data_IF_782039777544
#
_entry.id   IF_782039777544
#
_cell.length_a   1.000
_cell.length_b   1.000
_cell.length_c   1.000
_cell.angle_alpha   90.00
_cell.angle_beta   90.00
_cell.angle_gamma   90.00
#
_symmetry.space_group_name_H-M   'P 1'
#
loop_
_entity.id
_entity.type
_entity.pdbx_description
1 polymer ?
#
# COMPACT_ATOMS: atom_id res chain seq x y z
N UNK A 1 -7.25 -2.02 -12.90
CA UNK A 1 -8.02 -2.62 -11.63
C UNK A 1 -8.81 -3.46 -11.51
N UNK A 2 -9.03 -4.71 -10.33
CA UNK A 2 -9.77 -5.27 -10.34
C UNK A 2 -11.03 -4.55 -9.80
N UNK A 3 -12.36 -5.44 -9.94
CA UNK A 3 -13.13 -4.71 -9.36
C UNK A 3 -13.84 -3.38 -10.01
N UNK A 4 -13.23 -3.44 -11.26
CA UNK A 4 -14.16 -2.06 -11.96
C UNK A 4 -14.48 -2.70 -12.74
N UNK A 5 -15.68 -2.36 -13.45
CA UNK A 5 -16.13 -2.61 -14.60
C UNK A 5 -16.05 -1.40 -15.87
N UNK A 6 -15.14 -2.65 -16.65
CA UNK A 6 -14.94 -1.79 -17.92
C UNK A 6 -15.53 -2.09 -18.92
N UNK A 7 -15.77 -1.02 -20.16
CA UNK A 7 -16.32 -1.53 -21.34
C UNK A 7 -14.93 -1.73 -22.11
N UNK A 8 -15.04 -3.38 -22.85
CA UNK A 8 -14.35 -3.92 -23.90
C UNK A 8 -14.20 -3.20 -24.54
N UNK A 9 -14.88 -2.23 -25.28
CA UNK A 9 -14.44 -1.47 -26.60
C UNK A 9 -13.81 0.39 -26.07
N UNK A 10 -13.73 0.52 -24.91
CA UNK A 10 -13.25 1.51 -24.07
C UNK A 10 -11.48 1.18 -23.92
N UNK A 11 -11.45 0.29 -24.22
CA UNK A 11 -10.14 -0.81 -23.95
C UNK A 11 -8.99 -0.48 -25.32
N UNK A 12 -7.80 0.04 -25.19
CA UNK A 12 -6.98 0.48 -26.91
C UNK A 12 -6.29 -1.19 -26.99
N UNK A 13 -6.37 -2.13 -27.74
CA UNK A 13 -5.67 -2.86 -28.26
C UNK A 13 -4.75 -2.73 -29.42
N UNK A 14 -3.37 -2.97 -28.46
CA UNK A 14 -2.41 -2.37 -30.36
C UNK A 14 -1.95 -3.91 -30.36
N UNK A 15 -1.95 -3.61 -31.84
CA UNK A 15 -1.59 -5.20 -32.59
C UNK A 15 -1.09 -4.67 -34.02
N UNK A 16 0.58 -5.23 -34.27
CA UNK A 16 1.02 -5.00 -35.44
C UNK A 16 1.70 -3.22 -35.22
N UNK A 17 1.66 -2.59 -34.60
CA UNK A 17 1.78 -1.19 -34.21
C UNK A 17 0.81 -0.15 -34.68
N UNK A 18 0.12 -0.81 -34.55
CA UNK A 18 -1.79 0.25 -34.55
C UNK A 18 -2.70 -0.65 -33.50
N UNK A 19 -2.95 0.79 -32.46
CA UNK A 19 -4.30 0.51 -31.70
C UNK A 19 -5.63 0.62 -32.65
N UNK A 20 -6.17 -0.96 -32.04
CA UNK A 20 -7.82 -0.74 -32.44
C UNK A 20 -8.76 -0.73 -30.70
N UNK A 21 -9.67 -0.79 -31.07
CA UNK A 21 -10.79 -0.84 -30.22
C UNK A 21 -11.47 -2.76 -30.16
N UNK A 22 -11.81 -3.07 -29.45
CA UNK A 22 -12.29 -3.92 -29.49
C UNK A 22 -13.87 -4.45 -30.69
N UNK A 23 -14.56 -3.53 -30.30
CA UNK A 23 -15.57 -3.60 -31.89
C UNK A 23 -14.94 -3.80 -33.24
N UNK A 24 -13.85 -2.61 -33.20
CA UNK A 24 -13.16 -2.87 -34.46
C UNK A 24 -12.66 -4.40 -34.71
N UNK A 25 -12.16 -4.72 -34.04
CA UNK A 25 -11.02 -6.33 -34.06
C UNK A 25 -12.31 -7.40 -34.50
N UNK A 26 -13.49 -7.41 -33.71
CA UNK A 26 -14.66 -8.34 -33.47
C UNK A 26 -15.60 -7.96 -35.28
N UNK A 27 -15.30 -6.87 -36.05
CA UNK A 27 -15.98 -6.31 -37.19
C UNK A 27 -14.99 -7.21 -38.25
N UNK A 28 -13.97 -7.14 -37.61
CA UNK A 28 -12.69 -7.68 -38.48
C UNK A 28 -12.72 -9.33 -38.54
N UNK A 29 -13.81 -10.08 -38.18
CA UNK A 29 -13.56 -11.61 -37.20
C UNK A 29 -12.58 -12.03 -36.73
N UNK A 30 -11.42 -11.32 -36.08
CA UNK A 30 -10.56 -10.97 -35.03
C UNK A 30 -11.12 -11.59 -33.27
N UNK A 31 -11.24 -13.03 -33.03
CA UNK A 31 -11.91 -12.77 -31.70
C UNK A 31 -10.70 -12.33 -30.33
N UNK A 32 -11.73 -12.24 -29.53
CA UNK A 32 -10.45 -12.29 -28.23
C UNK A 32 -10.90 -12.59 -27.10
N UNK A 33 -10.25 -13.34 -26.93
CA UNK A 33 -10.21 -14.45 -25.25
C UNK A 33 -10.02 -14.15 -24.11
N UNK A 34 -10.64 -13.98 -22.82
CA UNK A 34 -9.97 -13.76 -21.66
C UNK A 34 -9.89 -15.29 -20.77
N UNK A 35 -8.79 -15.71 -20.71
CA UNK A 35 -8.97 -16.81 -19.45
C UNK A 35 -9.71 -17.94 -20.24
N UNK A 36 -9.28 -17.83 -21.65
CA UNK A 36 -10.14 -19.06 -22.44
C UNK A 36 -11.14 -18.97 -22.96
N UNK A 37 -12.12 -17.96 -22.50
CA UNK A 37 -13.47 -17.94 -22.86
C UNK A 37 -13.33 -16.23 -23.86
N UNK A 38 -14.97 -16.38 -24.66
CA UNK A 38 -14.79 -15.19 -25.43
C UNK A 38 -14.66 -13.66 -24.46
N UNK A 39 -14.22 -12.76 -24.55
CA UNK A 39 -14.25 -11.63 -24.25
C UNK A 39 -15.59 -10.54 -23.74
N UNK A 40 -16.04 -10.67 -22.86
CA UNK A 40 -17.65 -10.28 -22.87
C UNK A 40 -17.61 -8.50 -23.13
N UNK A 41 -18.64 -7.90 -23.36
CA UNK A 41 -18.64 -6.65 -24.01
C UNK A 41 -18.23 -5.73 -22.14
N UNK A 42 -18.80 -6.30 -21.29
CA UNK A 42 -18.43 -5.55 -19.86
C UNK A 42 -17.23 -6.70 -19.35
N UNK A 43 -16.45 -5.95 -18.76
CA UNK A 43 -15.23 -7.08 -18.05
C UNK A 43 -15.13 -6.23 -16.83
N UNK A 44 -15.55 -7.01 -15.42
CA UNK A 44 -14.98 -6.88 -14.46
C UNK A 44 -13.68 -8.03 -14.10
N UNK A 45 -12.60 -7.40 -13.68
CA UNK A 45 -11.23 -8.29 -13.58
C UNK A 45 -11.44 -8.63 -11.66
N UNK A 46 -10.61 -10.10 -11.42
CA UNK A 46 -10.75 -10.40 -10.93
C UNK A 46 -9.54 -10.19 -10.28
N UNK A 47 -8.70 -10.13 -9.25
CA UNK A 47 -7.64 -9.77 -8.49
C UNK A 47 -6.74 -11.01 -9.04
N UNK A 48 -5.24 -10.86 -9.61
CA UNK A 48 -4.46 -12.20 -10.17
C UNK A 48 -3.63 -12.17 -11.50
N UNK A 49 -3.78 -12.78 -11.87
CA UNK A 49 -3.25 -13.12 -13.72
C UNK A 49 -4.28 -13.29 -14.65
N UNK A 50 -4.29 -12.79 -15.95
CA UNK A 50 -5.36 -12.91 -16.64
C UNK A 50 -4.81 -13.71 -18.07
N UNK A 51 -5.08 -14.48 -18.58
CA UNK A 51 -4.59 -14.37 -19.98
C UNK A 51 -5.81 -14.12 -21.29
N UNK A 52 -5.03 -13.07 -22.36
CA UNK A 52 -5.73 -12.43 -22.87
C UNK A 52 -5.46 -13.90 -24.70
N UNK A 53 -6.40 -13.76 -25.36
CA UNK A 53 -5.94 -14.21 -26.18
C UNK A 53 -6.40 -13.99 -27.47
N UNK A 54 -5.90 -13.28 -28.19
CA UNK A 54 -6.47 -13.11 -29.80
C UNK A 54 -5.91 -13.98 -31.05
N UNK A 55 -6.67 -14.42 -31.49
CA UNK A 55 -7.18 -15.72 -32.78
C UNK A 55 -7.51 -14.50 -33.69
N UNK A 56 -6.60 -14.59 -34.98
CA UNK A 56 -6.74 -13.90 -36.07
C UNK A 56 -6.48 -15.27 -36.99
N UNK A 57 -7.87 -15.69 -37.77
CA UNK A 57 -7.78 -17.17 -38.46
C UNK A 57 -6.84 -18.07 -38.38
N UNK A 58 -5.67 -17.94 -38.50
CA UNK A 58 -4.94 -19.26 -38.33
C UNK A 58 -4.01 -18.58 -37.04
N UNK A 59 -3.38 -17.74 -37.00
CA UNK A 59 -2.61 -16.87 -36.02
C UNK A 59 -3.30 -17.09 -34.44
N UNK A 60 -2.61 -17.18 -33.30
CA UNK A 60 -2.99 -17.14 -32.32
C UNK A 60 -1.87 -16.25 -31.19
N UNK A 61 -2.28 -15.13 -30.86
CA UNK A 61 -1.31 -14.51 -29.78
C UNK A 61 -1.84 -14.35 -28.25
N UNK A 62 -0.78 -14.94 -27.33
CA UNK A 62 -1.42 -14.47 -26.09
C UNK A 62 -0.76 -13.54 -25.32
N UNK A 63 -1.01 -12.99 -24.30
CA UNK A 63 -0.61 -12.05 -23.47
C UNK A 63 -0.66 -11.89 -21.96
N UNK A 64 -0.53 -12.53 -21.02
CA UNK A 64 -0.49 -12.49 -19.42
C UNK A 64 -0.25 -11.02 -18.89
N UNK A 65 -1.55 -10.61 -18.17
CA UNK A 65 -1.21 -9.97 -17.37
C UNK A 65 -1.67 -9.80 -15.77
N UNK A 66 -1.71 -8.95 -14.97
CA UNK A 66 -1.31 -9.03 -13.81
C UNK A 66 -2.28 -7.85 -13.17
N UNK A 67 -3.69 -8.41 -13.15
CA UNK A 67 -4.82 -7.42 -12.17
C UNK A 67 -5.07 -7.85 -10.72
N UNK A 68 -4.44 -5.85 -10.13
CA UNK A 68 -4.82 -5.78 -8.75
C UNK A 68 -5.85 -5.41 -8.25
N UNK A 69 -6.16 -5.13 -6.98
CA UNK A 69 -7.35 -4.16 -6.38
C UNK A 69 -6.48 -2.49 -6.19
N UNK A 70 -7.28 -1.75 -6.33
CA UNK A 70 -6.57 -0.38 -5.74
C UNK A 70 -6.14 -1.02 -4.60
N UNK A 71 -5.05 0.15 -4.05
CA UNK A 71 -4.44 -0.41 -2.28
C UNK A 71 -5.13 -0.28 -1.80
N UNK A 72 -6.09 0.80 -1.44
CA UNK A 72 -7.16 0.90 -0.25
C UNK A 72 -8.31 -0.76 -0.01
N UNK A 73 -8.30 -1.15 -1.61
CA UNK A 73 -9.41 -2.03 -1.62
C UNK A 73 -8.79 -2.94 -1.23
N UNK A 74 -7.04 -3.14 -1.53
CA UNK A 74 -6.16 -4.20 -1.41
C UNK A 74 -6.10 -4.50 0.61
N UNK A 75 -6.09 -3.73 1.30
CA UNK A 75 -6.51 -3.68 2.67
C UNK A 75 -7.16 -3.34 3.40
N UNK A 76 -8.68 -3.45 2.89
CA UNK A 76 -9.60 -3.54 2.85
C UNK A 76 -10.20 -5.19 3.11
N UNK A 77 -9.70 -5.44 2.06
CA UNK A 77 -10.20 -6.90 1.24
C UNK A 77 -9.24 -7.93 2.04
N UNK A 78 -7.85 -7.69 2.14
CA UNK A 78 -6.95 -8.64 2.61
C UNK A 78 -6.47 -9.47 1.33
N UNK A 79 -6.75 -8.88 0.42
CA UNK A 79 -6.53 -10.02 -1.00
C UNK A 79 -5.15 -8.63 -1.96
N UNK A 80 -3.83 -9.14 -1.98
CA UNK A 80 -2.75 -9.00 -2.37
C UNK A 80 -2.26 -9.60 -4.07
N UNK A 81 -3.21 -10.13 -4.30
CA UNK A 81 -3.02 -10.72 -6.28
C UNK A 81 -3.17 -10.14 -6.72
N UNK A 82 -1.76 -10.49 -7.62
CA UNK A 82 -1.68 -9.29 -8.89
C UNK A 82 -0.79 -8.47 -8.37
N UNK A 83 0.12 -7.84 -7.08
CA UNK A 83 1.23 -7.49 -7.09
C UNK A 83 2.38 -8.05 -7.15
N UNK A 84 3.69 -8.12 -7.20
CA UNK A 84 4.63 -8.92 -7.71
C UNK A 84 4.95 -9.49 -5.95
N UNK A 85 5.80 -10.64 -5.67
CA UNK A 85 6.26 -11.28 -4.98
C UNK A 85 6.33 -10.05 -3.72
N UNK A 86 7.64 -9.73 -4.31
CA UNK A 86 7.75 -8.22 -2.63
C UNK A 86 6.76 -7.63 -2.71
N UNK A 87 6.52 -7.07 -3.01
CA UNK A 87 5.52 -6.41 -2.91
C UNK A 87 3.87 -7.16 -1.98
N UNK A 88 3.53 -8.15 -2.74
CA UNK A 88 2.54 -8.76 -1.60
C UNK A 88 3.16 -9.49 -0.62
N UNK A 89 4.44 -9.80 -0.17
CA UNK A 89 5.10 -9.89 0.70
C UNK A 89 4.69 -9.09 2.31
N UNK A 90 4.64 -7.89 2.10
CA UNK A 90 4.55 -6.62 2.75
C UNK A 90 3.02 -6.39 3.25
N UNK A 91 2.33 -6.42 1.98
CA UNK A 91 0.90 -6.36 2.09
C UNK A 91 0.42 -7.86 3.39
N UNK A 92 1.02 -9.06 2.97
CA UNK A 92 0.80 -10.18 3.47
C UNK A 92 1.25 -9.94 5.28
N UNK A 93 2.25 -9.95 5.39
CA UNK A 93 3.18 -9.31 6.88
C UNK A 93 2.15 -8.28 7.69
N UNK A 94 1.86 -7.05 7.20
CA UNK A 94 0.70 -6.47 7.19
C UNK A 94 -0.56 -6.93 7.86
N UNK A 95 -1.30 -7.38 7.31
CA UNK A 95 -2.62 -8.56 6.96
C UNK A 95 -2.47 -9.37 8.56
N UNK A 96 -1.22 -10.18 8.67
CA UNK A 96 -0.92 -10.94 9.38
C UNK A 96 -0.70 -10.17 10.81
N UNK A 97 0.13 -9.40 10.42
CA UNK A 97 0.11 -8.08 11.97
C UNK A 97 -0.41 -7.96 12.58
N UNK A 98 -2.17 -7.45 11.96
CA UNK A 98 -3.05 -6.90 11.98
C UNK A 98 -4.13 -7.90 12.96
N UNK A 99 -4.19 -9.19 12.44
CA UNK A 99 -4.78 -10.47 12.55
C UNK A 99 -4.09 -10.91 13.81
N UNK A 100 -3.08 -10.82 14.14
CA UNK A 100 -2.48 -11.19 15.41
C UNK A 100 -3.02 -10.01 16.79
N UNK A 101 -2.99 -8.68 16.28
CA UNK A 101 -3.01 -7.65 17.31
C UNK A 101 -4.59 -7.23 17.36
N UNK A 102 -5.32 -7.20 16.32
CA UNK A 102 -6.68 -6.78 16.52
C UNK A 102 -7.81 -7.50 16.43
N UNK A 103 -8.71 -7.70 17.79
CA UNK A 103 -9.30 -8.60 17.94
C UNK A 103 -11.05 -8.43 17.31
N UNK A 104 -11.29 -9.31 17.28
CA UNK A 104 -13.21 -9.04 17.63
C UNK A 104 -14.11 -8.36 18.62
N UNK A 105 -14.82 -6.88 18.49
CA UNK A 105 -15.16 -5.86 19.60
C UNK A 105 -14.39 -5.17 20.21
N UNK A 106 -13.00 -5.04 19.32
CA UNK A 106 -12.52 -3.59 19.65
C UNK A 106 -12.40 -2.44 19.19
N UNK A 107 -12.99 -1.61 19.82
CA UNK A 107 -13.51 -0.07 19.69
C UNK A 107 -12.17 0.29 18.43
N UNK A 108 -12.18 1.79 17.97
CA UNK A 108 -10.96 2.29 17.58
C UNK A 108 -10.07 2.65 17.95
N UNK A 109 -10.04 3.08 19.29
CA UNK A 109 -9.20 3.83 20.21
C UNK A 109 -8.44 2.28 20.55
N UNK A 110 -8.90 1.05 20.65
CA UNK A 110 -7.99 -0.22 21.22
C UNK A 110 -7.33 -0.43 20.49
N UNK A 111 -8.02 -0.70 18.65
CA UNK A 111 -7.29 -1.14 17.65
C UNK A 111 -5.91 0.08 17.50
N UNK A 112 -5.81 1.32 17.36
CA UNK A 112 -5.12 2.02 17.45
C UNK A 112 -3.73 1.92 18.35
N UNK A 113 -4.01 1.29 19.68
CA UNK A 113 -3.10 1.11 20.22
C UNK A 113 -2.50 -0.50 20.47
N UNK A 114 -3.48 -1.16 19.76
CA UNK A 114 -2.44 -2.47 19.34
C UNK A 114 -1.43 -2.66 18.01
N UNK A 115 -2.30 -1.67 17.18
CA UNK A 115 -1.49 -1.19 15.87
C UNK A 115 -0.08 -0.70 16.40
N UNK A 116 -0.09 0.47 17.31
CA UNK A 116 1.44 1.32 18.00
C UNK A 116 2.19 0.52 18.78
N UNK A 117 1.63 -0.39 19.44
CA UNK A 117 2.16 -1.16 20.68
C UNK A 117 2.96 -2.02 20.04
N UNK A 118 2.31 -2.85 18.46
CA UNK A 118 2.52 -3.58 17.94
C UNK A 118 3.90 -3.15 17.00
N UNK A 119 4.10 -2.02 16.41
CA UNK A 119 5.23 -1.33 15.64
C UNK A 119 6.48 -0.80 17.06
N UNK A 120 5.98 -0.48 17.75
CA UNK A 120 7.21 0.24 18.64
C UNK A 120 7.53 -0.86 19.52
N UNK A 121 7.05 -2.42 19.50
CA UNK A 121 7.91 -3.48 20.36
C UNK A 121 8.31 -4.37 18.88
N UNK A 122 8.12 -4.58 17.91
CA UNK A 122 8.60 -5.49 16.65
C UNK A 122 9.70 -4.64 15.68
N UNK A 123 10.14 -3.78 16.32
CA UNK A 123 10.49 -3.24 15.07
C UNK A 123 11.85 -1.99 16.20
N UNK A 124 13.13 -1.81 15.24
CA UNK A 124 13.58 -0.92 15.82
C UNK A 124 14.00 0.32 14.45
N UNK A 125 14.16 1.38 15.04
CA UNK A 125 14.68 2.75 14.22
C UNK A 125 16.31 2.05 13.19
N UNK A 126 16.66 2.18 11.97
CA UNK A 126 17.79 1.52 11.37
C UNK A 126 18.89 2.33 12.16
N UNK A 127 19.96 0.77 12.17
CA UNK A 127 21.19 1.77 12.38
C UNK A 127 21.59 2.07 13.76
N UNK A 128 20.69 1.51 14.84
CA UNK A 128 20.48 2.33 16.26
C UNK A 128 20.25 4.18 16.01
N UNK A 129 19.71 4.58 14.76
CA UNK A 129 19.69 5.53 14.81
C UNK A 129 20.38 6.65 13.37
N UNK A 130 21.46 5.70 13.24
CA UNK A 130 22.01 6.44 12.33
C UNK A 130 21.60 6.24 11.05
N UNK A 131 20.42 6.82 10.37
CA UNK A 131 20.20 6.54 8.66
C UNK A 131 21.13 6.94 7.81
N UNK A 132 22.17 7.24 8.07
CA UNK A 132 22.95 7.42 6.91
C UNK A 132 23.45 6.94 5.67
N UNK A 133 23.63 5.55 6.31
CA UNK A 133 23.86 4.50 5.58
C UNK A 133 22.63 3.07 5.75
N UNK A 134 21.35 3.78 5.50
CA UNK A 134 20.44 2.82 5.50
C UNK A 134 20.37 2.79 3.84
N UNK A 135 19.90 1.69 3.88
CA UNK A 135 19.61 1.03 2.36
C UNK A 135 18.05 1.26 1.81
N UNK A 136 17.27 1.18 0.39
CA UNK A 136 16.24 1.80 0.06
C UNK A 136 15.10 0.69 1.01
N UNK A 137 15.36 -0.11 1.12
CA UNK A 137 14.32 -0.93 1.64
C UNK A 137 13.94 -0.42 3.22
N UNK A 138 14.87 0.00 3.82
CA UNK A 138 14.18 0.83 5.35
C UNK A 138 13.54 1.69 5.15
N UNK A 139 13.10 2.50 3.93
CA UNK A 139 12.21 3.18 3.57
C UNK A 139 10.88 3.15 2.80
N UNK A 140 10.53 1.74 2.98
CA UNK A 140 9.21 1.07 2.69
C UNK A 140 8.60 0.55 3.88
N UNK A 141 7.41 -0.03 3.99
CA UNK A 141 6.46 -0.47 5.02
C UNK A 141 7.18 -1.83 5.09
N UNK A 142 8.16 -2.49 3.91
CA UNK A 142 8.60 -3.83 4.74
C UNK A 142 9.83 -3.65 5.43
N UNK A 143 10.29 -1.98 5.57
CA UNK A 143 11.59 -2.22 6.47
C UNK A 143 10.96 -2.69 7.78
N UNK A 144 10.04 -2.02 8.34
CA UNK A 144 9.60 -2.31 9.52
C UNK A 144 8.62 -3.74 10.01
N UNK A 145 7.73 -4.12 8.22
CA UNK A 145 7.07 -5.21 8.62
C UNK A 145 8.06 -6.49 8.80
N UNK A 146 8.88 -6.61 7.57
CA UNK A 146 9.65 -7.69 6.96
C UNK A 146 11.01 -8.19 7.93
N UNK A 147 11.66 -6.82 8.17
CA UNK A 147 13.03 -6.56 8.27
C UNK A 147 13.03 -6.15 9.62
N UNK A 148 11.64 -5.83 10.47
CA UNK A 148 12.04 -5.27 11.95
C UNK A 148 13.11 -4.34 11.89
N UNK A 149 13.10 -3.47 11.15
CA UNK A 149 14.37 -2.22 10.65
C UNK A 149 13.54 -1.27 10.15
N UNK A 150 13.67 -0.12 10.47
CA UNK A 150 13.21 0.85 9.14
C UNK A 150 13.55 2.88 9.84
N UNK A 151 12.86 3.32 9.02
CA UNK A 151 13.43 4.70 9.20
C UNK A 151 11.83 5.24 9.57
N UNK A 152 11.77 6.80 10.35
CA UNK A 152 10.29 6.98 10.21
C UNK A 152 9.13 6.75 9.25
N UNK A 153 9.64 7.10 7.79
CA UNK A 153 8.61 6.72 6.72
C UNK A 153 8.06 5.39 6.91
N UNK A 154 9.39 4.20 6.95
CA UNK A 154 9.07 2.94 6.94
C UNK A 154 7.68 3.01 8.14
N UNK A 155 7.85 3.35 9.59
CA UNK A 155 6.75 3.14 10.56
C UNK A 155 5.74 3.65 10.35
N UNK A 156 5.91 4.82 9.21
CA UNK A 156 4.46 5.72 9.45
C UNK A 156 4.05 4.76 8.09
N UNK A 157 4.85 4.29 7.33
CA UNK A 157 3.37 3.47 6.08
C UNK A 157 3.32 2.23 6.71
N UNK A 158 4.23 1.65 7.61
CA UNK A 158 3.36 0.62 8.21
C UNK A 158 2.44 0.95 9.20
N UNK A 159 2.17 1.82 9.81
CA UNK A 159 1.18 1.99 10.40
C UNK A 159 -0.10 2.53 9.83
N UNK A 160 0.17 3.13 8.79
CA UNK A 160 -1.32 3.03 7.72
C UNK A 160 -1.66 1.88 6.62
N UNK A 161 -1.02 1.10 6.79
CA UNK A 161 -1.35 0.14 5.71
C UNK A 161 -2.04 -0.92 6.83
N UNK A 162 -1.61 -0.89 8.69
CA UNK A 162 -2.25 -1.84 9.59
C UNK A 162 -3.61 -0.89 9.89
N UNK A 163 -3.78 0.35 10.35
CA UNK A 163 -4.35 1.04 10.25
C UNK A 163 -5.75 1.21 9.18
N UNK A 164 -5.45 0.81 7.93
CA UNK A 164 -6.44 0.91 6.71
C UNK A 164 -7.01 -0.67 6.92
N UNK A 165 -6.05 -1.01 6.87
CA UNK A 165 -6.81 -2.89 7.24
C UNK A 165 -7.34 -3.67 8.26
N UNK A 166 -7.16 -2.68 9.27
CA UNK A 166 -7.88 -2.60 10.72
C UNK A 166 -9.33 -1.87 10.26
N UNK A 167 -9.72 -1.24 9.60
CA UNK A 167 -10.75 -0.40 8.74
C UNK A 167 -11.10 0.81 10.02
N UNK A 168 -9.47 1.26 10.08
CA UNK A 168 -10.12 3.02 10.66
C UNK A 168 -9.18 4.09 8.94
N UNK A 169 -9.73 5.41 9.77
CA UNK A 169 -8.93 6.28 8.86
C UNK A 169 -7.87 6.86 9.29
N UNK A 170 -6.54 6.76 7.74
CA UNK A 170 -5.71 7.47 8.48
C UNK A 170 -5.04 8.07 7.13
N UNK A 171 -3.90 8.70 7.64
CA UNK A 171 -3.10 9.55 6.91
C UNK A 171 -1.63 9.74 7.35
N UNK A 172 -0.84 9.84 6.11
CA UNK A 172 0.90 9.91 6.10
C UNK A 172 0.90 11.58 6.45
N UNK A 173 1.70 11.74 7.07
CA UNK A 173 2.21 12.87 7.52
C UNK A 173 3.52 13.44 6.99
N UNK A 174 3.95 14.36 6.66
CA UNK A 174 5.52 14.72 6.27
C UNK A 174 5.44 15.90 6.73
N UNK A 175 6.71 16.08 7.12
CA UNK A 175 7.18 17.50 7.57
C UNK A 175 8.44 17.81 8.01
N UNK A 176 8.68 18.25 8.93
CA UNK A 176 10.24 18.59 10.75
C UNK A 176 9.69 18.30 11.85
N UNK A 177 10.73 17.12 12.44
CA UNK A 177 10.91 17.54 13.73
C UNK A 177 12.22 17.55 14.24
N UNK A 178 12.11 18.41 15.29
CA UNK A 178 13.60 18.97 15.64
C UNK A 178 14.64 19.03 14.80
N UNK A 179 14.23 19.83 13.15
CA UNK A 179 14.80 20.51 12.39
C UNK A 179 14.86 19.55 11.45
N UNK A 180 14.43 18.47 11.82
CA UNK A 180 14.91 17.29 10.25
C UNK A 180 13.81 16.54 9.66
N UNK A 181 14.04 16.30 8.62
CA UNK A 181 12.81 15.40 7.62
C UNK A 181 12.24 14.67 8.85
N UNK A 182 11.14 14.70 9.15
CA UNK A 182 10.07 13.22 9.12
C UNK A 182 8.64 13.29 8.97
N UNK A 183 8.73 11.94 9.38
CA UNK A 183 7.09 11.06 8.43
C UNK A 183 6.55 10.57 10.04
N UNK A 184 4.98 10.53 10.68
CA UNK A 184 4.19 10.33 11.30
C UNK A 184 2.87 9.76 10.35
N UNK A 185 1.75 9.87 11.74
CA UNK A 185 0.40 9.61 10.63
C UNK A 185 -0.21 10.77 12.03
N UNK A 186 -1.82 10.76 11.11
CA UNK A 186 -3.07 10.65 11.49
C UNK A 186 -4.09 9.97 11.41
N UNK A 187 -4.23 9.50 12.61
CA UNK A 187 -5.38 8.51 12.41
C UNK A 187 -6.80 8.91 13.28
N UNK A 188 -7.98 8.34 12.79
CA UNK A 188 -9.18 8.77 13.27
C UNK A 188 -9.90 8.12 14.24
N UNK A 189 -10.12 8.75 15.00
CA UNK A 189 -10.67 7.89 16.33
C UNK A 189 -11.72 8.44 16.55
N UNK A 190 -13.06 7.91 16.82
CA UNK A 190 -14.39 8.49 17.26
C UNK A 190 -15.09 9.95 16.29
N UNK A 191 -14.44 10.09 15.08
CA UNK A 191 -14.97 11.38 14.69
C UNK A 191 -13.80 12.24 14.53
N UNK A 192 -12.94 12.07 15.00
CA UNK A 192 -11.66 12.97 15.70
C UNK A 192 -10.56 12.52 15.01
N UNK A 193 -9.66 13.44 14.74
CA UNK A 193 -8.45 13.25 13.88
C UNK A 193 -7.29 13.34 15.17
N UNK A 194 -6.17 12.40 15.13
CA UNK A 194 -5.65 12.42 16.39
C UNK A 194 -3.87 12.39 15.41
N UNK A 195 -3.48 13.04 16.00
CA UNK A 195 -1.39 12.84 15.44
C UNK A 195 -1.30 11.65 16.25
N UNK A 196 -0.02 10.49 15.52
CA UNK A 196 0.46 9.53 16.09
C UNK A 196 1.45 9.10 15.61
N UNK A 197 3.07 9.20 16.28
CA UNK A 197 4.39 8.79 15.69
C UNK A 197 4.74 8.08 16.36
N UNK A 198 4.62 6.69 15.70
CA UNK A 198 5.76 5.72 16.48
C UNK A 198 7.09 5.83 16.06
N UNK A 199 7.31 6.06 15.51
CA UNK A 199 8.90 6.39 15.31
C UNK A 199 9.56 6.95 16.86
N UNK A 200 9.08 7.74 17.23
CA UNK A 200 9.15 8.99 18.67
C UNK A 200 9.06 8.10 19.95
N UNK A 201 7.91 7.46 19.71
CA UNK A 201 7.51 6.23 20.68
C UNK A 201 8.50 5.31 20.91
N UNK A 202 9.17 5.01 19.40
CA UNK A 202 10.00 3.79 19.69
C UNK A 202 11.44 4.44 19.87
N UNK A 203 11.68 4.84 21.00
CA UNK A 203 13.21 5.45 21.04
C UNK A 203 14.59 4.50 20.95
N UNK A 204 15.31 4.90 20.18
CA UNK A 204 16.26 4.39 19.57
C UNK A 204 17.18 3.26 20.67
N UNK A 205 17.90 1.99 20.67
CA UNK A 205 18.39 1.43 21.65
C UNK A 205 17.55 0.43 22.91
N UNK A 206 15.78 0.27 22.38
CA UNK A 206 14.94 -0.32 23.04
C UNK A 206 15.09 0.24 24.40
N UNK A 207 14.05 0.12 24.96
CA UNK A 207 13.94 0.00 26.83
C UNK A 207 12.69 0.61 27.68
N UNK A 208 12.11 2.04 26.80
CA UNK A 208 11.20 2.11 27.56
C UNK A 208 9.81 2.44 26.49
N UNK A 209 8.39 2.14 26.47
CA UNK A 209 7.71 2.14 25.84
C UNK A 209 7.02 4.35 26.42
N UNK A 210 7.19 4.76 25.42
CA UNK A 210 6.85 6.28 25.52
C UNK A 210 5.52 6.46 24.64
N UNK A 211 4.60 6.93 25.35
CA UNK A 211 3.29 7.62 24.81
C UNK A 211 3.48 9.14 24.68
N UNK A 212 4.13 9.30 24.34
CA UNK A 212 4.37 11.18 24.41
C UNK A 212 3.75 11.42 23.17
N UNK A 213 4.27 10.90 22.07
CA UNK A 213 3.75 11.05 20.73
C UNK A 213 2.40 10.14 20.41
N UNK A 214 1.34 9.72 20.98
CA UNK A 214 0.12 8.92 21.51
C UNK A 214 -0.94 9.83 21.08
N UNK A 215 -1.89 9.52 20.13
CA UNK A 215 -3.05 10.21 20.41
C UNK A 215 -3.10 11.51 20.83
N UNK A 216 -2.22 12.51 19.93
CA UNK A 216 -2.38 14.20 20.12
C UNK A 216 -3.75 14.64 19.20
N UNK A 217 -4.33 15.88 20.29
CA UNK A 217 -5.44 16.35 19.21
C UNK A 217 -4.72 17.20 18.43
N UNK A 218 -3.80 17.89 19.16
CA UNK A 218 -2.65 18.85 18.50
C UNK A 218 -1.44 18.11 18.12
N UNK A 219 -0.62 18.75 17.47
CA UNK A 219 0.70 18.67 16.78
C UNK A 219 1.91 19.33 17.61
N UNK A 220 2.67 18.30 18.18
CA UNK A 220 3.77 18.63 19.17
C UNK A 220 4.47 19.73 18.54
N UNK A 221 4.73 20.58 19.65
CA UNK A 221 5.80 21.74 19.79
C UNK A 221 7.01 21.68 18.99
N UNK A 222 7.93 20.28 18.31
CA UNK A 222 8.79 19.80 18.03
C UNK A 222 8.64 19.18 16.49
N UNK A 223 7.48 19.34 16.30
CA UNK A 223 7.17 18.87 15.03
C UNK A 223 6.33 20.19 13.83
N UNK A 224 6.66 20.28 12.98
CA UNK A 224 6.26 20.78 11.66
C UNK A 224 5.34 20.18 10.46
N UNK A 225 4.12 19.86 10.25
CA UNK A 225 3.56 19.19 9.23
C UNK A 225 3.85 20.04 8.10
N UNK A 226 3.88 19.45 7.33
CA UNK A 226 3.98 20.47 5.64
C UNK A 226 2.97 19.94 4.79
N UNK A 227 2.36 18.36 5.31
CA UNK A 227 1.28 17.81 4.14
C UNK A 227 0.52 16.70 5.13
N UNK A 228 -0.62 16.54 4.84
CA UNK A 228 -1.40 14.89 5.61
C UNK A 228 -2.34 14.51 4.48
N UNK A 229 -2.17 13.51 3.99
CA UNK A 229 -2.92 12.89 2.71
C UNK A 229 -2.99 11.19 2.79
N UNK A 230 -3.99 11.05 2.51
CA UNK A 230 -4.55 9.62 1.87
C UNK A 230 -3.67 9.03 1.06
N UNK A 231 -2.63 8.13 2.06
CA UNK A 231 -1.90 7.47 0.43
C UNK A 231 -2.33 6.65 -1.03
N UNK A 232 -3.54 6.38 -0.40
CA UNK A 232 -4.55 5.28 -1.93
C UNK A 232 -5.00 6.50 -2.12
N UNK A 233 -4.82 7.57 -2.44
CA UNK A 233 -5.29 8.36 -3.49
C UNK A 233 -4.01 9.02 -3.90
N UNK A 234 -3.01 9.00 -3.51
CA UNK A 234 -1.32 9.43 -4.14
C UNK A 234 -1.03 8.71 -5.38
N UNK A 235 -1.08 9.70 -6.66
CA UNK A 235 -0.69 8.71 -7.69
C UNK A 235 1.11 8.93 -8.34
N UNK A 236 1.51 9.92 -7.17
CA UNK A 236 2.92 10.72 -7.80
C UNK A 236 3.58 9.16 -7.75
N UNK A 237 3.45 8.08 -6.70
CA UNK A 237 4.99 7.67 -6.66
C UNK A 237 3.81 6.04 -7.28
N UNK A 238 5.04 5.09 -7.60
CA UNK A 238 4.53 3.45 -7.22
C UNK A 238 4.32 3.00 -6.17
N UNK A 239 3.00 2.58 -5.79
CA UNK A 239 3.18 2.30 -4.37
C UNK A 239 4.07 0.80 -4.21
N UNK A 240 4.19 -0.12 -5.20
CA UNK A 240 5.12 -1.43 -4.70
C UNK A 240 6.42 -0.90 -4.60
N UNK A 241 7.11 -0.20 -5.31
CA UNK A 241 8.32 0.22 -5.17
C UNK A 241 8.98 1.67 -4.60
N UNK A 242 7.81 2.51 -4.17
CA UNK A 242 7.96 3.22 -3.39
C UNK A 242 7.63 3.35 -1.73
N UNK A 243 6.08 2.77 -1.92
CA UNK A 243 5.78 2.87 0.13
C UNK A 243 5.48 1.31 0.38
N UNK A 244 5.42 0.14 -0.47
CA UNK A 244 5.65 -1.00 0.24
C UNK A 244 7.68 -1.49 0.40
N UNK A 245 8.21 -1.57 -1.05
CA UNK A 245 9.65 -2.28 -0.85
C UNK A 245 11.05 -1.14 -0.68
N UNK A 246 10.31 0.08 -1.31
CA UNK A 246 11.36 1.49 -1.01
C UNK A 246 12.32 1.13 -1.63
N UNK A 247 12.17 0.75 -2.87
CA UNK A 247 13.16 0.25 -4.16
C UNK A 247 13.19 1.82 -5.07
N UNK A 248 12.54 2.31 -5.22
CA UNK A 248 12.53 3.67 -5.96
C UNK A 248 13.19 4.67 -5.02
N UNK A 249 13.20 4.65 -3.84
CA UNK A 249 13.78 5.89 -2.96
C UNK A 249 15.09 6.25 -3.32
N UNK A 250 15.31 7.74 -4.27
CA UNK A 250 16.57 8.16 -4.40
C UNK A 250 16.98 8.86 -3.45
N UNK A 251 17.81 8.10 -3.10
CA UNK A 251 19.26 9.57 -1.95
C UNK A 251 19.36 10.97 -2.28
#
# INVERSE_FOLDING_TARGET
QAGVNYDADSLQWEFLGKSFHYKQLKNKGIEIQMDGSALPDQIVYTPGDHTFTVIAGKEIYSKKISVSYSVKDTLIKKDARGYTEDGKAVFDAAFAAVDQVVKDGMGEEEKVKAIHDYLIYHANYVNNGDYSTAENWAYGAGGVLLHKEGVCQSYAFAFYMMAISAGLECRFVSGTADGGGHAWNQVKVNGKWYYIDCTWDDPVGGGYENYKYYLSESLWSDHIAETAKDLSEDGKYDWEHYYLTGADYAR
#
